data_IF_297112553807
#
_entry.id   IF_297112553807
#
_cell.length_a   1.000
_cell.length_b   1.000
_cell.length_c   1.000
_cell.angle_alpha   90.00
_cell.angle_beta   90.00
_cell.angle_gamma   90.00
#
_symmetry.space_group_name_H-M   'P 1'
#
loop_
_entity.id
_entity.type
_entity.pdbx_description
1 polymer ?
#
# COMPACT_ATOMS: atom_id res chain seq x y z
N UNK A 1 -1.51 -4.82 -1.48
CA UNK A 1 -0.94 -4.82 -2.60
C UNK A 1 -0.53 -3.24 -2.95
N UNK A 2 0.15 -2.86 -3.73
CA UNK A 2 0.20 -1.66 -3.88
C UNK A 2 -0.44 -0.46 -4.24
N UNK A 3 -0.84 0.18 -4.16
CA UNK A 3 -2.18 1.54 -4.80
C UNK A 3 -1.60 2.67 -5.25
N UNK A 4 -1.93 3.60 -5.96
CA UNK A 4 -1.80 4.95 -6.07
C UNK A 4 -2.75 5.74 -5.40
N UNK A 5 -2.22 6.24 -4.36
CA UNK A 5 -2.87 7.25 -4.00
C UNK A 5 -2.80 9.05 -5.13
N UNK A 6 -4.20 9.31 -4.94
CA UNK A 6 -3.85 10.67 -5.74
C UNK A 6 -5.18 11.19 -4.79
N UNK A 7 -4.86 12.70 -5.70
CA UNK A 7 -6.16 13.61 -5.01
C UNK A 7 -7.60 13.07 -5.43
N UNK A 8 -8.62 13.14 -4.80
CA UNK A 8 -9.92 12.69 -5.17
C UNK A 8 -10.52 13.61 -6.33
N UNK A 9 -9.96 14.41 -6.89
CA UNK A 9 -10.69 15.31 -8.09
C UNK A 9 -9.95 14.47 -9.35
N UNK A 10 -8.83 13.82 -9.05
CA UNK A 10 -7.62 12.77 -10.51
C UNK A 10 -7.89 11.36 -10.01
N UNK A 11 -8.76 11.10 -9.21
CA UNK A 11 -9.09 9.81 -8.95
C UNK A 11 -9.38 8.60 -10.51
N UNK A 12 -9.73 9.39 -11.37
CA UNK A 12 -10.44 9.37 -12.74
C UNK A 12 -9.30 9.09 -14.12
N UNK A 13 -8.60 9.56 -13.52
CA UNK A 13 -7.90 9.95 -14.37
C UNK A 13 -6.58 8.85 -15.11
N UNK A 14 -6.15 8.05 -14.13
CA UNK A 14 -5.28 7.10 -14.17
C UNK A 14 -6.07 6.24 -13.73
N UNK A 15 -5.94 4.99 -14.75
CA UNK A 15 -6.73 4.00 -14.84
C UNK A 15 -5.90 2.55 -14.95
N UNK A 16 -4.38 2.71 -16.24
CA UNK A 16 -3.31 2.29 -16.13
C UNK A 16 -2.00 2.55 -15.76
N UNK A 17 -1.09 1.70 -16.23
CA UNK A 17 0.38 2.77 -15.92
C UNK A 17 0.64 3.06 -17.26
N UNK A 18 -0.14 3.34 -18.10
CA UNK A 18 0.68 4.20 -19.04
C UNK A 18 0.18 5.59 -19.14
N UNK A 19 -0.85 5.80 -18.25
CA UNK A 19 -1.24 6.87 -17.89
C UNK A 19 -0.43 7.89 -17.39
N UNK A 20 1.05 7.08 -16.20
CA UNK A 20 1.77 7.82 -15.73
C UNK A 20 2.69 8.03 -16.39
N UNK A 21 2.95 8.06 -17.56
CA UNK A 21 4.07 8.39 -18.21
C UNK A 21 3.87 9.98 -17.80
N UNK A 22 5.52 10.36 -17.82
CA UNK A 22 5.46 12.25 -17.59
C UNK A 22 5.01 12.43 -16.05
N UNK A 23 3.99 11.84 -15.45
CA UNK A 23 3.75 12.07 -13.73
C UNK A 23 4.93 12.09 -13.20
N UNK A 24 4.79 12.68 -11.97
CA UNK A 24 5.82 13.02 -10.95
C UNK A 24 5.05 12.59 -9.95
N UNK A 25 5.19 11.15 -9.27
CA UNK A 25 5.20 10.07 -8.59
C UNK A 25 5.46 10.22 -7.36
N UNK A 26 5.49 9.99 -6.12
CA UNK A 26 6.04 9.82 -4.69
C UNK A 26 6.21 8.42 -4.29
N UNK A 27 6.99 8.64 -3.62
CA UNK A 27 7.51 7.23 -2.50
C UNK A 27 7.91 6.94 -1.90
N UNK A 28 7.61 6.17 -0.79
CA UNK A 28 8.62 6.14 0.38
C UNK A 28 10.07 5.59 0.28
N UNK A 29 11.21 6.30 0.55
CA UNK A 29 12.90 5.91 -0.25
C UNK A 29 13.02 4.61 0.87
N UNK A 30 13.93 3.99 -0.24
CA UNK A 30 14.44 2.33 0.48
C UNK A 30 13.08 1.74 0.64
N UNK A 31 11.77 1.46 0.08
CA UNK A 31 11.01 0.69 -0.14
C UNK A 31 10.53 0.13 -0.87
N UNK A 32 9.68 -1.29 -1.10
CA UNK A 32 9.38 -1.75 -2.51
C UNK A 32 8.32 -0.65 -3.27
N UNK A 33 7.52 0.26 -2.64
CA UNK A 33 6.84 1.33 -3.16
C UNK A 33 7.99 1.61 -3.93
N UNK A 34 8.73 2.57 -3.76
CA UNK A 34 9.84 3.12 -4.58
C UNK A 34 10.16 2.24 -5.65
N UNK A 35 10.11 1.73 -5.48
CA UNK A 35 11.13 0.30 -6.81
C UNK A 35 10.13 -0.09 -7.43
N UNK A 36 8.36 0.06 -7.64
CA UNK A 36 7.29 0.07 -7.66
C UNK A 36 7.15 1.46 -8.96
N UNK A 37 7.12 2.20 -7.84
CA UNK A 37 7.05 3.87 -8.60
C UNK A 37 8.15 3.76 -10.01
N UNK A 38 9.56 3.61 -9.46
CA UNK A 38 10.79 3.24 -10.36
C UNK A 38 10.30 2.68 -11.53
N UNK A 39 9.46 1.45 -11.57
CA UNK A 39 9.19 0.30 -12.66
C UNK A 39 8.18 1.19 -13.68
N UNK A 40 7.78 2.53 -13.36
CA UNK A 40 6.43 3.06 -14.07
C UNK A 40 7.47 4.06 -15.15
N UNK A 41 7.01 3.38 -16.43
CA UNK A 41 7.91 3.78 -18.15
C UNK A 41 7.50 5.74 -17.73
N UNK A 42 8.38 6.38 -17.99
CA UNK A 42 8.94 7.96 -18.13
C UNK A 42 7.85 8.12 -17.20
N UNK A 43 7.62 8.09 -15.95
CA UNK A 43 7.16 9.12 -14.62
C UNK A 43 8.63 9.61 -13.84
N UNK A 44 8.39 10.41 -13.46
CA UNK A 44 9.40 10.89 -12.34
C UNK A 44 9.27 10.93 -11.05
N UNK A 45 9.92 10.24 -10.70
CA UNK A 45 9.94 9.31 -9.27
C UNK A 45 10.84 10.54 -8.33
N UNK A 46 10.01 10.83 -7.15
CA UNK A 46 10.16 11.59 -6.21
C UNK A 46 10.37 10.49 -4.94
N UNK A 47 11.76 10.50 -4.20
CA UNK A 47 11.36 9.46 -2.93
C UNK A 47 11.54 10.56 -1.92
N UNK A 48 10.67 10.12 -0.48
CA UNK A 48 10.08 10.96 -0.18
C UNK A 48 10.70 9.90 1.93
N UNK A 49 10.57 10.93 2.73
CA UNK A 49 11.03 10.21 3.88
C UNK A 49 9.67 9.67 4.60
N UNK A 50 8.54 10.25 4.46
CA UNK A 50 7.54 9.58 5.09
C UNK A 50 6.27 9.45 3.98
N UNK A 51 5.43 8.54 4.15
CA UNK A 51 3.87 8.68 3.60
C UNK A 51 3.27 10.14 4.06
N UNK A 52 3.30 10.86 5.33
CA UNK A 52 2.87 11.81 5.75
C UNK A 52 3.30 13.12 4.94
N UNK A 53 4.51 13.01 4.56
CA UNK A 53 5.56 14.12 4.07
C UNK A 53 4.91 13.88 2.27
N UNK A 54 4.78 12.84 1.91
CA UNK A 54 4.31 12.52 0.33
C UNK A 54 2.49 13.28 0.11
N UNK A 55 1.69 12.78 1.05
CA UNK A 55 0.57 13.75 1.37
C UNK A 55 0.45 14.90 0.79
N UNK A 56 0.88 15.15 1.74
CA UNK A 56 1.44 16.88 2.36
C UNK A 56 2.14 17.41 0.76
N UNK A 57 2.70 16.72 0.24
CA UNK A 57 3.50 16.99 -1.13
C UNK A 57 2.32 16.87 -2.50
N UNK A 58 1.88 15.96 -2.51
CA UNK A 58 0.58 15.57 -3.21
C UNK A 58 -0.60 16.62 -3.01
N UNK A 59 -1.30 17.26 -2.00
CA UNK A 59 -2.24 18.11 -1.51
C UNK A 59 -1.55 19.20 -2.30
N UNK A 60 -0.31 19.65 -2.21
CA UNK A 60 0.36 20.72 -2.41
C UNK A 60 0.61 21.10 -3.84
N UNK A 61 0.71 19.79 -4.90
CA UNK A 61 0.35 19.53 -6.18
C UNK A 61 1.74 19.82 -6.64
N UNK A 62 2.33 19.10 -5.95
CA UNK A 62 4.18 18.56 -6.04
C UNK A 62 4.35 17.35 -7.26
N UNK A 63 3.21 16.85 -6.28
CA UNK A 63 2.82 15.14 -7.29
C UNK A 63 1.73 15.09 -7.33
N UNK A 64 1.79 13.76 -8.76
CA UNK A 64 0.46 13.42 -9.11
C UNK A 64 -0.34 12.34 -8.69
N UNK A 65 0.44 11.70 -7.92
CA UNK A 65 0.09 10.52 -7.42
C UNK A 65 1.32 10.10 -6.45
N UNK A 66 0.68 8.75 -5.21
CA UNK A 66 1.93 8.37 -4.08
C UNK A 66 1.74 6.89 -4.58
N UNK A 67 2.58 6.02 -4.68
CA UNK A 67 2.74 4.27 -4.57
C UNK A 67 2.90 4.22 -3.50
N UNK A 68 1.40 4.14 -2.47
CA UNK A 68 1.48 3.11 -1.47
C UNK A 68 1.04 1.73 -1.10
N UNK A 69 1.76 1.05 0.40
CA UNK A 69 0.85 0.09 0.31
C UNK A 69 -0.90 0.30 0.82
N UNK A 70 -2.05 -1.04 0.26
CA UNK A 70 -3.47 0.11 0.17
C UNK A 70 -3.99 -0.61 1.40
N UNK A 71 -3.65 -1.30 2.24
CA UNK A 71 -3.62 -1.34 3.88
C UNK A 71 -3.57 0.52 4.16
N UNK A 72 -2.63 0.17 3.98
CA UNK A 72 -1.41 2.12 4.44
C UNK A 72 -2.70 3.19 4.08
N UNK A 73 -2.84 2.96 2.63
CA UNK A 73 -3.73 3.97 1.97
C UNK A 73 -5.14 4.01 2.32
N UNK A 74 -6.08 3.23 3.05
CA UNK A 74 -6.92 2.88 3.51
C UNK A 74 -7.08 3.55 4.96
N UNK A 75 -5.81 3.77 5.72
CA UNK A 75 -5.82 4.65 6.76
C UNK A 75 -5.93 5.98 6.56
N UNK A 76 -4.81 6.10 5.92
CA UNK A 76 -5.21 7.82 5.20
C UNK A 76 -6.55 8.34 4.52
N UNK A 77 -7.14 7.43 3.95
CA UNK A 77 -8.37 7.87 3.31
C UNK A 77 -9.83 7.99 4.45
N UNK A 78 -9.14 7.55 5.76
CA UNK A 78 -10.32 7.79 6.68
C UNK A 78 -10.12 9.29 7.08
N UNK A 79 -9.06 9.92 7.32
CA UNK A 79 -8.63 11.00 7.82
C UNK A 79 -8.83 12.24 6.60
N UNK A 80 -8.66 11.64 4.97
CA UNK A 80 -8.38 12.46 3.92
C UNK A 80 -9.29 12.46 3.31
N UNK A 81 -10.84 13.33 3.09
CA UNK A 81 -11.38 13.15 2.38
C UNK A 81 -11.45 13.94 0.43
N UNK A 82 -10.42 14.19 1.18
CA UNK A 82 -9.73 14.99 -0.42
C UNK A 82 -8.99 13.64 -1.35
N UNK A 83 -8.55 12.76 -1.00
CA UNK A 83 -7.77 11.93 -1.16
C UNK A 83 -8.08 10.45 -1.67
N UNK A 84 -8.05 9.99 -2.54
CA UNK A 84 -8.75 8.72 -3.43
C UNK A 84 -7.56 7.75 -3.58
N UNK A 85 -8.04 6.32 -4.30
CA UNK A 85 -7.40 5.34 -4.57
C UNK A 85 -6.99 5.62 -6.64
N UNK A 86 -6.21 5.63 -7.15
CA UNK A 86 -6.91 5.38 -8.33
C UNK A 86 -6.59 3.73 -8.80
N UNK A 87 -7.23 3.85 -10.00
CA UNK A 87 -7.54 2.08 -10.49
C UNK A 87 -6.33 1.50 -10.93
N UNK A 88 -5.42 2.19 -11.13
CA UNK A 88 -3.69 1.35 -11.63
C UNK A 88 -3.31 0.05 -10.71
N UNK A 89 -3.57 -0.80 -11.88
CA UNK A 89 -2.88 -1.94 -11.07
C UNK A 89 -1.52 -2.34 -11.27
N UNK A 90 -1.02 -2.11 -10.09
CA UNK A 90 0.81 -2.71 -9.87
C UNK A 90 1.33 -3.66 -10.70
N UNK A 91 1.73 -4.34 -11.45
CA UNK A 91 2.30 -5.46 -11.74
C UNK A 91 3.67 -5.74 -10.17
N UNK A 92 3.17 -6.92 -9.58
CA UNK A 92 4.52 -7.24 -8.82
C UNK A 92 3.90 -8.42 -8.14
N UNK A 93 4.91 -9.05 -7.34
CA UNK A 93 4.96 -10.29 -6.68
C UNK A 93 4.02 -9.82 -5.81
N UNK A 94 3.00 -10.79 -5.61
CA UNK A 94 1.72 -10.53 -4.39
C UNK A 94 3.06 -10.65 -2.95
N UNK A 95 3.02 -9.31 -2.35
CA UNK A 95 3.49 -9.67 -1.01
C UNK A 95 3.26 -10.86 -0.11
N UNK A 96 3.80 -11.25 0.12
CA UNK A 96 3.75 -12.44 1.29
C UNK A 96 3.89 -12.64 2.35
N UNK A 97 3.68 -12.28 3.85
CA UNK A 97 4.07 -12.46 5.21
C UNK A 97 4.48 -14.22 5.13
N UNK A 98 5.69 -14.04 5.92
CA UNK A 98 6.11 -15.20 6.32
C UNK A 98 7.11 -15.19 7.86
N UNK A 99 6.41 -16.61 8.53
CA UNK A 99 7.02 -16.85 9.83
C UNK A 99 7.98 -17.16 9.39
N UNK A 100 9.23 -16.60 10.34
CA UNK A 100 10.61 -17.16 10.40
C UNK A 100 10.63 -18.30 11.58
N UNK A 101 11.36 -19.41 11.51
CA UNK A 101 11.50 -20.38 12.41
C UNK A 101 13.19 -20.44 12.05
N UNK A 102 13.66 -21.06 13.36
CA UNK A 102 15.01 -21.78 13.58
C UNK A 102 14.70 -23.02 12.51
N UNK A 103 16.04 -23.50 12.73
CA UNK A 103 16.31 -24.32 11.74
C UNK A 103 16.21 -25.39 12.53
N UNK A 104 15.41 -26.72 12.19
CA UNK A 104 14.55 -27.97 12.94
C UNK A 104 14.00 -27.63 13.85
N UNK A 105 12.85 -26.71 13.55
CA UNK A 105 12.10 -26.59 14.09
C UNK A 105 10.70 -27.19 13.10
N UNK A 106 10.33 -28.07 13.00
CA UNK A 106 9.71 -28.99 11.56
C UNK A 106 8.53 -29.21 12.59
N UNK A 107 8.44 -29.69 13.70
CA UNK A 107 6.71 -29.70 14.42
C UNK A 107 6.24 -28.24 14.46
N UNK A 108 6.71 -27.60 15.02
CA UNK A 108 6.51 -26.37 15.09
C UNK A 108 5.81 -25.78 13.50
N UNK A 109 6.71 -25.74 12.38
CA UNK A 109 6.22 -25.64 10.88
C UNK A 109 4.85 -25.60 10.92
N UNK A 110 4.93 -27.25 10.78
CA UNK A 110 3.87 -27.92 10.65
C UNK A 110 2.40 -27.66 11.03
N UNK A 111 2.47 -27.02 12.01
CA UNK A 111 1.63 -26.60 13.35
C UNK A 111 1.05 -25.34 12.31
N UNK A 112 2.05 -24.41 12.21
CA UNK A 112 2.28 -22.79 11.83
C UNK A 112 1.16 -23.16 10.61
N UNK A 113 1.89 -23.73 9.69
CA UNK A 113 1.59 -23.79 8.25
C UNK A 113 0.34 -24.43 8.31
N UNK A 114 -0.64 -25.41 9.41
CA UNK A 114 -1.81 -25.22 9.49
C UNK A 114 -2.49 -24.44 9.70
N UNK A 115 -2.86 -23.27 10.74
CA UNK A 115 -2.89 -22.79 11.13
C UNK A 115 -3.26 -21.42 9.66
N UNK A 116 -2.20 -21.11 9.69
CA UNK A 116 -2.29 -20.38 8.00
C UNK A 116 -3.22 -20.27 7.10
N UNK A 117 -2.96 -21.74 6.87
CA UNK A 117 -3.68 -22.74 5.77
C UNK A 117 -5.42 -22.46 5.58
N UNK A 118 -5.74 -22.83 7.67
CA UNK A 118 -7.54 -22.92 7.69
C UNK A 118 -7.75 -21.21 8.11
N UNK A 119 -6.87 -20.21 8.18
CA UNK A 119 -7.14 -18.94 8.61
C UNK A 119 -7.24 -18.40 7.31
N UNK A 120 -6.24 -18.46 6.10
CA UNK A 120 -6.41 -18.06 4.65
C UNK A 120 -7.63 -18.72 4.06
N UNK A 121 -7.89 -20.23 4.03
CA UNK A 121 -9.15 -20.73 3.68
C UNK A 121 -10.53 -20.10 4.21
N UNK A 122 -10.72 -20.16 5.56
CA UNK A 122 -12.04 -19.24 6.15
C UNK A 122 -11.94 -17.38 5.76
N UNK A 123 -11.19 -17.06 5.34
CA UNK A 123 -10.74 -15.55 5.48
C UNK A 123 -10.90 -14.79 6.76
N UNK A 124 -9.99 -15.34 7.57
CA UNK A 124 -10.19 -15.19 8.59
C UNK A 124 -8.72 -14.13 8.90
N UNK A 125 -7.93 -14.06 8.03
CA UNK A 125 -6.97 -12.84 8.00
C UNK A 125 -7.87 -11.43 7.49
N UNK A 126 -8.58 -11.61 6.55
CA UNK A 126 -9.15 -10.51 5.94
C UNK A 126 -9.93 -9.91 7.06
N UNK A 127 -10.79 -10.58 7.66
CA UNK A 127 -11.27 -10.22 8.68
C UNK A 127 -10.69 -9.39 9.97
N UNK A 128 -10.12 -9.90 10.06
CA UNK A 128 -8.35 -9.52 11.45
C UNK A 128 -8.08 -7.91 10.47
N UNK A 129 -7.80 -8.02 9.44
CA UNK A 129 -7.13 -6.85 8.76
C UNK A 129 -8.85 -5.22 9.31
N UNK A 130 -9.41 -6.21 8.60
CA UNK A 130 -10.40 -5.07 8.27
C UNK A 130 -10.71 -4.55 9.98
N UNK A 131 -11.11 -5.48 11.43
CA UNK A 131 -11.10 -5.01 12.82
C UNK A 131 -10.45 -4.03 13.20
N UNK A 132 -8.62 -4.48 12.66
CA UNK A 132 -7.03 -3.93 13.40
C UNK A 132 -7.45 -2.69 12.98
N UNK A 133 -7.72 -2.06 11.33
CA UNK A 133 -7.71 -1.32 10.64
C UNK A 133 -9.00 -0.11 11.33
N UNK A 134 -10.01 -0.83 11.60
CA UNK A 134 -10.78 0.22 12.38
C UNK A 134 -10.69 0.72 13.81
N UNK A 135 -10.02 -0.52 14.69
CA UNK A 135 -9.26 -0.22 15.81
C UNK A 135 -8.08 1.02 16.06
N UNK A 136 -6.96 0.78 14.66
CA UNK A 136 -6.14 1.90 14.70
C UNK A 136 -6.84 2.88 14.35
N UNK A 137 -7.84 3.09 13.46
CA UNK A 137 -8.65 4.52 13.24
C UNK A 137 -9.20 5.46 14.56
N UNK A 138 -9.55 4.49 15.47
CA UNK A 138 -10.11 5.00 16.58
C UNK A 138 -9.42 5.70 17.34
N UNK A 139 -8.15 5.07 17.56
CA UNK A 139 -7.00 5.29 18.23
C UNK A 139 -6.18 6.38 17.84
N UNK A 140 -6.25 6.66 16.59
CA UNK A 140 -5.47 7.80 16.20
C UNK A 140 -6.87 9.33 16.23
N UNK A 141 -7.95 9.08 16.26
CA UNK A 141 -8.92 10.12 16.72
C UNK A 141 -9.14 10.82 18.19
N UNK A 142 -8.24 10.26 18.81
CA UNK A 142 -7.87 10.25 20.55
C UNK A 142 -6.39 11.09 20.47
#
# INVERSE_FOLDING_TARGET
EQKLLVLKKNEHLYKDMADLDGKTIGAEKSTTQETTAQSIKGANVIGLSSVPDAILQLKNGKLDGIVVEGVVAKQYLVFNDDLALADVQFQGAKKVSAVALPKGSDDVLKVINGIIKQDTESGQFDKWVDEYSKIAVEKAKK
#
